data_IF_943964899454
#
_entry.id   IF_943964899454
#
_cell.length_a   1.000
_cell.length_b   1.000
_cell.length_c   1.000
_cell.angle_alpha   90.00
_cell.angle_beta   90.00
_cell.angle_gamma   90.00
#
_symmetry.space_group_name_H-M   'P 1'
#
loop_
_entity.id
_entity.type
_entity.pdbx_description
1 polymer ?
#
# COMPACT_ATOMS: atom_id res chain seq x y z
N UNK A 1 4.72 -30.52 7.23
CA UNK A 1 5.56 -29.57 6.37
C UNK A 1 5.00 -29.42 4.63
N UNK A 2 5.22 -30.53 3.83
CA UNK A 2 4.91 -30.20 2.40
C UNK A 2 3.33 -30.18 2.28
N UNK A 3 2.47 -30.53 2.99
CA UNK A 3 1.26 -29.94 2.91
C UNK A 3 0.65 -28.66 3.11
N UNK A 4 1.81 -28.16 4.01
CA UNK A 4 1.54 -26.90 4.57
C UNK A 4 2.12 -25.64 3.27
N UNK A 5 3.20 -26.15 2.28
CA UNK A 5 3.94 -25.69 1.41
C UNK A 5 2.65 -25.61 0.33
N UNK A 6 2.12 -26.65 -0.22
CA UNK A 6 0.84 -27.01 -0.79
C UNK A 6 -0.37 -26.44 -0.73
N UNK A 7 -0.68 -25.99 0.52
CA UNK A 7 -1.65 -24.80 1.06
C UNK A 7 -1.26 -23.34 0.14
N UNK A 8 0.16 -23.27 0.83
CA UNK A 8 0.65 -21.72 0.66
C UNK A 8 0.74 -21.60 -1.25
N UNK A 9 1.22 -22.39 -1.70
CA UNK A 9 1.30 -22.43 -3.00
C UNK A 9 0.12 -21.97 -3.72
N UNK A 10 -1.29 -22.96 -3.15
CA UNK A 10 -2.24 -22.58 -3.71
C UNK A 10 -3.32 -21.39 -3.58
N UNK A 11 -2.67 -20.96 -2.27
CA UNK A 11 -3.53 -19.54 -1.97
C UNK A 11 -2.95 -18.04 -2.36
N UNK A 12 -1.50 -18.45 -3.18
CA UNK A 12 -0.48 -17.95 -3.77
C UNK A 12 -1.08 -17.68 -5.22
N UNK A 13 -1.40 -18.73 -5.76
CA UNK A 13 -1.80 -18.82 -7.23
C UNK A 13 -3.46 -18.81 -7.30
N UNK A 14 -4.28 -18.37 -6.18
CA UNK A 14 -5.55 -17.55 -6.32
C UNK A 14 -5.44 -16.38 -6.11
N UNK A 15 -4.44 -15.96 -5.55
CA UNK A 15 -4.42 -14.49 -5.82
C UNK A 15 -3.32 -13.51 -6.84
N UNK A 16 -3.12 -14.77 -7.57
CA UNK A 16 -2.46 -14.57 -8.65
C UNK A 16 -3.30 -14.25 -10.38
N UNK A 17 -4.57 -15.43 -9.93
CA UNK A 17 -5.03 -15.56 -11.08
C UNK A 17 -5.83 -14.33 -11.33
N UNK A 18 -5.99 -13.16 -11.77
CA UNK A 18 -7.05 -12.24 -12.52
C UNK A 18 -7.32 -12.73 -14.15
N UNK A 19 -8.49 -13.06 -14.20
CA UNK A 19 -9.18 -13.24 -15.02
C UNK A 19 -9.22 -11.97 -15.48
N UNK A 20 -9.41 -11.87 -17.23
CA UNK A 20 -10.12 -10.47 -17.99
C UNK A 20 -11.01 -10.86 -18.54
N UNK A 21 -12.20 -10.62 -17.62
CA UNK A 21 -13.53 -10.59 -17.85
C UNK A 21 -13.91 -9.02 -18.06
N UNK A 22 -14.87 -9.17 -19.14
CA UNK A 22 -15.32 -8.04 -20.06
C UNK A 22 -16.77 -7.30 -19.37
N UNK A 23 -16.71 -6.02 -19.41
CA UNK A 23 -17.62 -5.44 -18.75
C UNK A 23 -19.10 -5.89 -19.31
N UNK A 24 -20.04 -5.85 -18.22
CA UNK A 24 -21.37 -4.90 -18.81
C UNK A 24 -21.25 -3.66 -17.68
N UNK A 25 -21.75 -3.02 -18.95
CA UNK A 25 -22.26 -1.63 -18.82
C UNK A 25 -23.92 -1.84 -18.00
N UNK A 26 -24.26 -0.88 -17.18
CA UNK A 26 -25.58 -0.73 -16.76
C UNK A 26 -25.47 0.01 -15.93
N UNK A 27 -25.86 1.32 -16.54
CA UNK A 27 -26.47 2.50 -15.48
C UNK A 27 -27.15 2.25 -14.57
N UNK A 28 -26.55 2.69 -13.11
CA UNK A 28 -27.25 2.50 -11.62
C UNK A 28 -27.12 3.73 -11.03
N UNK A 29 -28.18 4.62 -11.02
CA UNK A 29 -28.45 6.02 -10.18
C UNK A 29 -27.98 5.29 -8.57
N UNK A 30 -27.18 5.97 -8.49
CA UNK A 30 -26.81 6.33 -6.90
C UNK A 30 -27.23 7.32 -6.44
N UNK A 31 -28.55 7.26 -6.41
CA UNK A 31 -28.60 7.98 -4.67
C UNK A 31 -28.45 7.41 -3.42
N UNK A 32 -27.40 7.20 -3.24
CA UNK A 32 -26.79 7.16 -1.85
C UNK A 32 -25.42 7.76 -1.17
N UNK A 33 -26.19 8.44 -0.25
CA UNK A 33 -25.07 9.05 0.71
C UNK A 33 -24.24 7.56 1.40
N UNK A 34 -22.84 7.46 0.52
CA UNK A 34 -22.49 6.42 1.15
C UNK A 34 -20.95 7.10 2.19
N UNK A 35 -21.28 7.08 3.49
CA UNK A 35 -20.14 7.89 3.94
C UNK A 35 -19.60 6.63 5.38
N UNK A 36 -19.20 5.71 4.22
CA UNK A 36 -18.19 3.95 3.92
C UNK A 36 -16.70 4.17 4.60
N UNK A 37 -15.95 5.12 3.60
CA UNK A 37 -14.90 5.31 3.42
C UNK A 37 -14.19 6.16 4.86
N UNK A 38 -13.47 5.21 6.21
CA UNK A 38 -13.06 6.56 7.14
C UNK A 38 -11.48 7.26 6.89
N UNK A 39 -11.95 8.40 6.85
CA UNK A 39 -10.45 9.35 6.91
C UNK A 39 -9.32 8.71 7.28
N UNK A 40 -8.30 8.77 6.34
CA UNK A 40 -7.05 7.98 6.38
C UNK A 40 -6.31 8.50 7.35
N UNK A 41 -6.48 9.81 8.32
CA UNK A 41 -5.58 10.60 9.19
C UNK A 41 -5.01 11.56 8.44
N UNK A 42 -3.64 12.38 9.89
CA UNK A 42 -3.03 13.06 9.13
C UNK A 42 -1.72 12.13 8.99
N UNK A 43 -0.64 12.34 8.05
CA UNK A 43 0.51 12.02 7.84
C UNK A 43 1.48 13.74 7.72
N UNK A 44 2.51 12.58 9.03
CA UNK A 44 3.16 13.69 9.54
C UNK A 44 4.52 13.66 8.83
N UNK A 45 4.88 12.77 8.10
CA UNK A 45 6.27 13.06 6.67
C UNK A 45 7.01 11.29 7.68
N UNK A 46 6.41 10.88 8.52
CA UNK A 46 7.60 9.26 8.96
C UNK A 46 7.15 8.64 8.06
N UNK A 47 8.49 8.28 7.29
CA UNK A 47 8.63 7.12 5.97
C UNK A 47 7.93 5.55 6.60
N UNK A 48 8.23 5.52 8.08
CA UNK A 48 8.10 4.07 8.29
C UNK A 48 6.17 3.89 7.67
N UNK A 49 5.54 4.88 8.13
CA UNK A 49 4.03 5.05 8.42
C UNK A 49 3.36 5.17 7.18
N UNK A 50 4.10 5.33 5.97
CA UNK A 50 3.93 5.99 4.45
C UNK A 50 3.07 4.92 4.17
N UNK A 51 3.63 3.73 3.50
CA UNK A 51 3.04 2.91 3.01
C UNK A 51 1.69 2.63 3.32
N UNK A 52 1.11 2.35 4.80
CA UNK A 52 -0.07 2.17 5.55
C UNK A 52 -0.88 3.26 5.82
N UNK A 53 -0.37 4.64 5.68
CA UNK A 53 -1.11 5.65 5.42
C UNK A 53 -1.30 5.87 3.91
N UNK A 54 -0.46 5.66 2.99
CA UNK A 54 -0.82 5.76 1.59
C UNK A 54 -1.66 4.90 1.32
N UNK A 55 -1.80 3.70 1.26
CA UNK A 55 -3.56 2.83 0.77
C UNK A 55 -4.33 3.34 1.47
N UNK A 56 -4.61 3.80 2.75
CA UNK A 56 -5.46 4.50 3.19
C UNK A 56 -6.06 5.41 2.67
N UNK A 57 -4.98 6.29 1.95
CA UNK A 57 -5.47 7.45 1.37
C UNK A 57 -5.88 7.33 -0.15
N UNK A 58 -5.62 6.27 -0.96
CA UNK A 58 -5.61 5.98 -2.00
C UNK A 58 -7.25 5.39 -2.26
N UNK A 59 -7.80 4.57 -0.90
CA UNK A 59 -8.78 4.44 -1.00
C UNK A 59 -9.72 5.07 -0.88
N UNK A 60 -9.20 6.07 0.40
CA UNK A 60 -10.42 6.91 0.62
C UNK A 60 -10.68 8.27 -0.65
N UNK A 61 -9.45 8.30 -1.21
CA UNK A 61 -9.79 9.11 -2.50
C UNK A 61 -11.21 8.38 -3.72
N UNK A 62 -10.50 7.54 -3.95
CA UNK A 62 -11.01 6.46 -4.70
C UNK A 62 -12.77 6.47 -4.51
N UNK A 63 -12.96 6.38 -2.86
CA UNK A 63 -14.10 5.60 -2.82
C UNK A 63 -15.02 7.59 -2.90
N UNK A 64 -14.37 8.48 -2.30
CA UNK A 64 -14.87 9.62 -2.61
C UNK A 64 -14.90 10.85 -4.03
N UNK A 65 -14.67 9.39 -5.38
CA UNK A 65 -14.45 10.40 -6.19
C UNK A 65 -15.37 11.06 -6.62
N UNK A 66 -16.50 10.52 -6.92
CA UNK A 66 -17.46 11.00 -7.53
C UNK A 66 -18.03 12.21 -6.55
N UNK A 67 -17.45 12.76 -5.52
CA UNK A 67 -17.55 13.89 -4.65
C UNK A 67 -16.63 15.47 -4.79
N UNK A 68 -15.85 14.71 -5.68
CA UNK A 68 -14.94 15.97 -6.17
C UNK A 68 -15.38 16.35 -7.21
N UNK A 69 -15.21 17.77 -7.09
CA UNK A 69 -15.79 18.39 -8.27
C UNK A 69 -14.57 19.04 -9.83
N UNK A 70 -13.38 18.62 -9.19
CA UNK A 70 -12.24 19.21 -9.61
C UNK A 70 -11.42 18.95 -9.42
N UNK A 71 -9.83 18.82 -9.93
CA UNK A 71 -8.18 18.46 -8.97
C UNK A 71 -8.13 19.67 -8.23
N UNK A 72 -8.78 20.57 -8.05
CA UNK A 72 -8.41 21.56 -6.79
C UNK A 72 -9.40 20.84 -5.72
N UNK A 73 -9.93 20.60 -5.51
CA UNK A 73 -11.04 19.31 -4.59
C UNK A 73 -10.21 18.18 -4.13
N UNK A 74 -9.50 17.56 -4.81
CA UNK A 74 -8.73 16.25 -4.95
C UNK A 74 -7.43 16.69 -3.87
N UNK A 75 -6.93 17.53 -4.64
CA UNK A 75 -5.21 17.97 -4.69
C UNK A 75 -5.42 18.41 -2.99
N UNK A 76 -6.75 19.41 -2.80
CA UNK A 76 -6.78 20.53 -1.51
C UNK A 76 -7.11 19.28 -0.19
N UNK A 77 -7.95 17.82 -0.87
CA UNK A 77 -8.12 17.32 0.05
C UNK A 77 -6.93 15.88 0.46
N UNK A 78 -5.79 15.92 -0.39
CA UNK A 78 -4.85 14.93 -0.07
C UNK A 78 -3.86 16.52 0.42
N UNK A 79 -3.23 17.05 0.27
CA UNK A 79 -2.56 18.10 0.72
C UNK A 79 -3.17 18.49 2.23
N UNK A 80 -4.48 18.61 2.76
CA UNK A 80 -4.91 19.42 4.14
C UNK A 80 -4.14 18.11 4.77
N UNK A 81 -4.02 16.75 4.92
CA UNK A 81 -4.01 15.84 5.39
C UNK A 81 -2.38 15.58 5.64
N UNK A 82 -1.51 16.46 4.95
CA UNK A 82 -0.21 15.69 4.93
C UNK A 82 0.21 17.23 6.16
N UNK A 83 0.67 16.90 7.66
CA UNK A 83 0.73 17.65 8.51
C UNK A 83 2.20 17.12 8.93
N UNK A 84 2.20 18.38 10.27
CA UNK A 84 3.64 17.98 10.99
C UNK A 84 4.77 18.78 10.11
N UNK A 85 6.05 18.71 11.36
CA UNK A 85 7.07 19.53 10.41
C UNK A 85 7.68 19.01 8.95
N UNK A 86 7.14 17.78 8.53
CA UNK A 86 7.90 17.65 7.55
C UNK A 86 6.94 17.89 6.21
N UNK A 87 5.82 17.07 6.81
CA UNK A 87 4.68 16.29 5.47
C UNK A 87 4.04 17.73 5.50
N UNK A 88 3.83 18.39 6.68
CA UNK A 88 3.02 20.00 6.71
C UNK A 88 3.43 20.69 6.12
N UNK A 89 4.93 21.17 6.08
CA UNK A 89 5.83 22.00 5.40
C UNK A 89 6.01 21.78 4.11
N UNK A 90 6.05 20.83 3.37
CA UNK A 90 5.88 20.43 1.88
C UNK A 90 4.57 21.16 1.36
N UNK A 91 3.23 20.12 2.19
CA UNK A 91 1.71 20.64 1.81
C UNK A 91 1.78 22.49 1.80
N UNK A 92 2.12 23.10 2.95
CA UNK A 92 1.97 24.69 2.48
C UNK A 92 2.66 25.37 1.50
N UNK A 93 3.85 24.68 1.36
CA UNK A 93 4.65 25.28 0.49
C UNK A 93 3.57 24.81 -1.25
N UNK A 94 3.53 23.57 -1.23
CA UNK A 94 3.10 23.11 -2.36
C UNK A 94 1.42 24.28 -2.64
N UNK A 95 0.84 24.05 -1.68
CA UNK A 95 -0.54 24.51 -1.58
C UNK A 95 -0.23 26.03 -2.28
N UNK A 96 0.69 26.97 -1.89
CA UNK A 96 1.07 28.34 -1.95
C UNK A 96 1.43 28.20 -3.53
N UNK A 97 1.95 27.79 -4.04
CA UNK A 97 2.54 27.41 -5.50
C UNK A 97 1.26 27.09 -6.46
N UNK A 98 0.11 26.14 -6.05
CA UNK A 98 -0.70 25.93 -6.83
C UNK A 98 -1.49 27.35 -6.89
N UNK A 99 -1.78 28.17 -5.56
CA UNK A 99 -2.60 29.44 -5.42
C UNK A 99 -1.90 30.60 -5.94
N UNK A 100 -0.43 30.49 -6.26
CA UNK A 100 -0.01 31.35 -7.03
C UNK A 100 0.15 31.32 -8.47
N UNK A 101 0.00 29.88 -9.19
CA UNK A 101 0.44 29.67 -10.37
C UNK A 101 -1.18 29.84 -11.13
N UNK A 102 -2.45 29.17 -10.28
CA UNK A 102 -3.38 28.92 -10.58
C UNK A 102 -3.82 27.57 -11.27
N UNK A 103 -2.93 26.38 -10.93
CA UNK A 103 -3.20 25.12 -11.34
C UNK A 103 -2.93 24.24 -10.57
N UNK A 104 -3.82 23.25 -10.11
CA UNK A 104 -3.90 22.19 -9.14
C UNK A 104 -3.33 21.15 -10.27
N UNK A 105 -2.35 20.04 -9.57
CA UNK A 105 -1.95 18.68 -10.20
C UNK A 105 -3.30 18.06 -9.81
N UNK A 106 -3.35 17.21 -11.38
CA UNK A 106 -4.56 15.86 -11.47
C UNK A 106 -4.00 14.96 -10.12
N UNK A 107 -4.67 13.80 -9.68
CA UNK A 107 -4.28 13.12 -8.61
C UNK A 107 -3.39 12.45 -9.15
N UNK A 108 -3.00 12.08 -10.74
CA UNK A 108 -2.21 10.97 -11.18
C UNK A 108 -0.87 11.87 -10.84
N UNK A 109 -0.19 13.28 -10.91
CA UNK A 109 0.63 13.67 -11.00
C UNK A 109 0.93 13.80 -9.30
N UNK A 110 0.06 14.49 -8.61
CA UNK A 110 -0.01 14.32 -7.18
C UNK A 110 0.19 12.78 -6.42
N UNK A 111 0.09 12.03 -7.07
CA UNK A 111 0.60 10.84 -6.50
C UNK A 111 2.29 10.27 -6.85
N UNK A 112 2.44 11.03 -8.11
CA UNK A 112 3.79 10.74 -8.51
C UNK A 112 4.81 11.67 -7.95
N UNK A 113 4.70 12.42 -7.48
CA UNK A 113 5.04 13.96 -6.31
C UNK A 113 5.48 13.10 -5.05
N UNK A 114 4.27 12.83 -4.21
CA UNK A 114 4.09 12.78 -3.36
C UNK A 114 5.20 11.48 -2.71
N UNK A 115 4.94 10.16 -3.64
CA UNK A 115 6.17 9.30 -4.10
C UNK A 115 7.38 9.34 -3.84
N UNK A 116 7.53 10.71 -4.55
CA UNK A 116 9.01 11.20 -4.78
C UNK A 116 9.34 11.63 -3.35
N UNK A 117 9.15 12.41 -2.60
CA UNK A 117 9.48 13.16 -1.16
C UNK A 117 9.20 12.00 0.06
N UNK A 118 8.31 11.06 -0.34
CA UNK A 118 7.91 10.07 1.17
C UNK A 118 7.89 8.77 0.94
N UNK A 119 8.23 8.02 -0.34
CA UNK A 119 8.09 7.10 -0.38
C UNK A 119 9.35 6.34 0.10
N UNK A 120 9.63 5.83 1.52
CA UNK A 120 11.00 4.79 1.26
C UNK A 120 11.57 3.77 0.00
N UNK A 121 12.71 4.89 -0.62
CA UNK A 121 13.61 3.69 -1.66
C UNK A 121 14.00 2.73 -1.34
N UNK A 122 14.03 2.31 0.12
CA UNK A 122 14.36 1.16 0.41
C UNK A 122 13.54 0.47 0.45
N UNK A 123 12.02 0.65 0.46
CA UNK A 123 11.16 0.02 1.25
C UNK A 123 11.26 -1.30 0.52
N UNK A 124 11.69 -2.13 -0.62
CA UNK A 124 11.72 -3.25 -1.19
C UNK A 124 12.63 -3.88 -1.08
N UNK A 125 14.08 -2.79 -0.54
CA UNK A 125 14.91 -3.42 -0.40
C UNK A 125 15.35 -3.87 1.13
N UNK A 126 14.44 -3.14 2.07
CA UNK A 126 14.07 -3.71 3.37
C UNK A 126 13.52 -5.10 3.65
N UNK A 127 12.25 -5.29 2.57
CA UNK A 127 11.17 -6.11 3.04
C UNK A 127 11.60 -7.49 2.62
N UNK A 128 13.18 -7.26 0.96
CA UNK A 128 14.14 -8.35 1.18
C UNK A 128 14.93 -8.75 1.76
N UNK A 129 15.58 -7.65 2.49
CA UNK A 129 16.48 -7.67 3.84
C UNK A 129 16.08 -8.70 4.94
N UNK A 130 14.89 -8.37 5.10
CA UNK A 130 13.98 -8.70 6.68
C UNK A 130 13.80 -10.14 6.42
N UNK A 131 12.60 -10.42 4.94
CA UNK A 131 12.72 -11.68 4.59
C UNK A 131 14.16 -13.05 4.85
N UNK A 132 15.33 -12.56 4.25
CA UNK A 132 16.05 -13.37 4.09
C UNK A 132 16.71 -13.40 5.59
N UNK A 133 16.35 -12.66 6.91
CA UNK A 133 16.40 -12.90 8.17
C UNK A 133 15.12 -13.24 8.64
N UNK A 134 14.27 -13.36 8.26
CA UNK A 134 12.91 -13.55 9.07
C UNK A 134 12.66 -15.25 9.09
N UNK A 135 12.99 -15.61 10.63
CA UNK A 135 12.83 -16.81 11.03
C UNK A 135 11.28 -16.95 11.95
N UNK A 136 10.96 -18.18 12.39
CA UNK A 136 9.86 -18.55 13.15
C UNK A 136 9.92 -18.51 14.38
N UNK A 137 11.20 -18.53 14.77
CA UNK A 137 11.43 -19.14 16.29
C UNK A 137 10.03 -19.53 17.05
N UNK A 138 9.76 -18.76 18.70
CA UNK A 138 8.54 -19.29 19.06
C UNK A 138 6.82 -18.87 18.63
N UNK A 139 7.39 -17.90 17.16
CA UNK A 139 6.05 -17.43 16.67
C UNK A 139 5.32 -18.34 16.00
N UNK A 140 3.46 -18.53 16.51
CA UNK A 140 2.79 -19.50 16.23
C UNK A 140 2.95 -19.64 14.55
N UNK A 141 2.39 -20.95 13.75
CA UNK A 141 3.12 -21.22 12.37
C UNK A 141 2.04 -20.11 11.44
N UNK A 142 0.49 -19.90 12.37
CA UNK A 142 0.00 -19.23 11.31
C UNK A 142 0.19 -17.54 10.88
N UNK A 143 1.16 -17.20 12.38
CA UNK A 143 1.17 -15.36 12.26
C UNK A 143 2.59 -15.23 11.72
N UNK A 144 3.38 -16.44 11.86
CA UNK A 144 4.69 -16.75 10.61
C UNK A 144 4.41 -16.28 9.59
N UNK A 145 3.55 -17.08 8.61
CA UNK A 145 3.44 -17.61 7.29
C UNK A 145 2.63 -16.02 6.91
N UNK A 146 1.88 -15.77 8.02
CA UNK A 146 0.98 -14.28 7.66
C UNK A 146 2.19 -13.41 7.65
N UNK A 147 3.30 -13.01 8.19
CA UNK A 147 4.33 -12.10 8.27
C UNK A 147 5.04 -12.48 6.74
N UNK A 148 5.55 -13.75 6.89
CA UNK A 148 6.22 -13.84 5.67
C UNK A 148 5.43 -13.36 4.57
N UNK A 149 4.45 -13.71 4.16
CA UNK A 149 4.06 -13.74 2.78
C UNK A 149 3.50 -12.05 2.54
N UNK A 150 2.82 -10.96 3.49
CA UNK A 150 3.30 -9.97 3.79
C UNK A 150 4.67 -9.20 3.27
N UNK A 151 5.95 -9.60 3.67
CA UNK A 151 7.19 -9.38 3.40
C UNK A 151 7.20 -9.90 1.99
N UNK A 152 6.63 -11.31 1.59
CA UNK A 152 7.32 -11.39 -0.03
C UNK A 152 6.20 -10.12 -0.74
N UNK A 153 5.40 -9.72 -0.36
CA UNK A 153 4.16 -8.84 -1.26
C UNK A 153 4.86 -7.49 -1.59
N UNK A 154 5.57 -7.09 -0.39
CA UNK A 154 6.09 -6.07 -0.23
C UNK A 154 7.73 -5.74 -0.57
N UNK A 155 8.31 -6.76 -0.61
CA UNK A 155 9.41 -7.21 -1.56
C UNK A 155 9.60 -7.46 -2.31
N UNK A 156 8.26 -7.58 -3.18
CA UNK A 156 8.34 -7.84 -5.07
C UNK A 156 8.88 -9.27 -5.28
N UNK A 157 8.49 -9.92 -4.08
CA UNK A 157 9.29 -11.54 -4.67
C UNK A 157 8.39 -12.44 -5.42
N UNK A 158 8.86 -13.09 -6.58
CA UNK A 158 7.99 -13.90 -6.98
C UNK A 158 8.14 -15.45 -6.20
N UNK A 159 6.80 -15.84 -6.80
CA UNK A 159 6.72 -16.88 -5.74
C UNK A 159 8.01 -18.21 -5.53
N UNK A 160 8.16 -18.40 -6.68
CA UNK A 160 9.60 -19.39 -6.79
C UNK A 160 10.72 -18.91 -5.36
N UNK A 161 10.72 -18.17 -5.74
CA UNK A 161 11.69 -17.33 -4.55
C UNK A 161 11.52 -16.58 -3.18
N UNK A 162 9.94 -16.66 -3.56
CA UNK A 162 9.45 -17.21 -1.58
C UNK A 162 9.33 -18.10 -1.11
N UNK A 163 9.19 -19.11 -2.15
CA UNK A 163 9.08 -20.75 -1.67
C UNK A 163 10.54 -21.07 -0.55
N UNK A 164 11.53 -20.37 -1.83
CA UNK A 164 13.07 -21.24 -1.11
C UNK A 164 13.43 -19.94 -0.36
N UNK A 165 13.01 -19.23 0.41
CA UNK A 165 13.25 -18.03 1.37
C UNK A 165 12.52 -18.67 2.52
N UNK A 166 10.95 -19.33 1.80
CA UNK A 166 10.66 -19.76 3.67
C UNK A 166 10.82 -20.82 3.63
N UNK A 167 11.48 -22.30 2.78
CA UNK A 167 12.22 -23.19 3.14
C UNK A 167 13.28 -23.10 3.71
N UNK A 168 14.03 -22.41 3.16
CA UNK A 168 15.53 -21.42 4.10
C UNK A 168 15.28 -21.19 5.62
N UNK A 169 14.37 -20.62 5.55
CA UNK A 169 14.23 -19.79 7.01
C UNK A 169 13.28 -20.61 8.22
N UNK A 170 12.63 -22.08 7.64
CA UNK A 170 12.21 -22.92 8.45
C UNK A 170 13.17 -23.78 8.84
N UNK A 171 14.34 -24.25 7.74
CA UNK A 171 15.42 -25.54 7.81
C UNK A 171 16.19 -25.17 9.14
N UNK A 172 16.57 -23.77 9.09
CA UNK A 172 17.42 -23.74 10.65
C UNK A 172 16.67 -23.95 11.95
N UNK A 173 15.31 -24.93 12.46
CA UNK A 173 15.02 -24.84 13.41
C UNK A 173 15.10 -27.17 13.11
N UNK A 174 15.75 -27.67 12.36
CA UNK A 174 15.90 -28.95 12.04
C UNK A 174 17.71 -29.35 12.23
N UNK A 175 18.47 -28.65 13.41
CA UNK A 175 19.54 -29.29 13.39
C UNK A 175 19.18 -29.14 15.15
N UNK A 176 18.54 -30.99 15.60
CA UNK A 176 18.80 -31.58 16.46
C UNK A 176 18.31 -32.82 16.38
#
# INVERSE_FOLDING_TARGET
MRAQILVLTTQLTELQAHPPAATPSVEKKFNKKVKVVADPGAFNGERAQFAEWWIKLQIWVKANWDAFADDFEVATAVLSRLKGPVAGQYAQVRMQECYTVGVWPVWNDLKVEIKKYFKPQAEHDWARQKIRSFKQGNMRTDDYVTRFLALSIQGGLGNEHAVELLERNNSSICRI
#
